data_IF_941495574360
#
_entry.id   IF_941495574360
#
_cell.length_a   1.000
_cell.length_b   1.000
_cell.length_c   1.000
_cell.angle_alpha   90.00
_cell.angle_beta   90.00
_cell.angle_gamma   90.00
#
_symmetry.space_group_name_H-M   'P 1'
#
loop_
_entity.id
_entity.type
_entity.pdbx_description
1 polymer ?
#
# COMPACT_ATOMS: atom_id res chain seq x y z
N UNK A 1 -18.79 -10.50 1.63
CA UNK A 1 -17.69 -10.56 1.66
C UNK A 1 -16.89 -10.17 2.59
N UNK A 2 -16.92 -10.51 3.46
CA UNK A 2 -16.06 -9.70 4.73
C UNK A 2 -14.83 -9.58 3.91
N UNK A 3 -13.87 -7.66 3.91
CA UNK A 3 -13.19 -7.68 3.55
C UNK A 3 -12.25 -8.06 3.78
N UNK A 4 -11.99 -8.71 4.99
CA UNK A 4 -11.02 -9.42 5.61
C UNK A 4 -10.90 -11.01 4.84
N UNK A 5 -12.05 -11.51 5.21
CA UNK A 5 -11.95 -12.74 4.06
C UNK A 5 -11.64 -12.81 2.70
N UNK A 6 -11.70 -11.90 1.77
CA UNK A 6 -11.00 -11.50 0.75
C UNK A 6 -9.53 -11.20 0.67
N UNK A 7 -9.13 -10.66 1.77
CA UNK A 7 -7.84 -10.65 1.81
C UNK A 7 -7.36 -11.50 2.17
N UNK A 8 -7.53 -13.11 3.01
CA UNK A 8 -6.95 -14.14 3.41
C UNK A 8 -7.26 -15.02 2.40
N UNK A 9 -7.90 -14.74 1.03
CA UNK A 9 -8.20 -15.82 0.48
C UNK A 9 -7.12 -15.09 -0.86
N UNK A 10 -6.72 -14.21 -0.94
CA UNK A 10 -6.01 -13.52 -2.01
C UNK A 10 -4.62 -13.61 -1.62
N UNK A 11 -4.40 -13.72 -0.26
CA UNK A 11 -3.42 -13.85 0.41
C UNK A 11 -2.65 -15.65 0.04
N UNK A 12 -3.70 -16.75 0.35
CA UNK A 12 -3.70 -17.99 0.33
C UNK A 12 -3.35 -18.15 -1.29
N UNK A 13 -4.35 -17.56 -2.01
CA UNK A 13 -3.58 -17.91 -3.09
C UNK A 13 -2.25 -17.27 -3.79
N UNK A 14 -2.27 -16.19 -3.34
CA UNK A 14 -0.72 -16.13 -3.57
C UNK A 14 0.40 -16.54 -3.12
N UNK A 15 0.06 -17.20 -2.10
CA UNK A 15 0.97 -18.39 -1.04
C UNK A 15 0.68 -19.23 -2.26
N UNK A 16 -0.35 -19.85 -2.19
CA UNK A 16 -0.99 -21.15 -3.30
C UNK A 16 0.31 -21.21 -4.59
N UNK A 17 0.42 -19.90 -5.18
CA UNK A 17 1.47 -19.43 -6.50
C UNK A 17 2.74 -19.89 -5.96
N UNK A 18 3.09 -18.78 -5.00
CA UNK A 18 4.48 -19.59 -4.96
C UNK A 18 4.77 -20.44 -4.54
N UNK A 19 4.15 -21.27 -3.87
CA UNK A 19 4.59 -22.89 -3.83
C UNK A 19 4.63 -23.48 -4.54
N UNK A 20 3.54 -23.40 -5.77
CA UNK A 20 3.33 -24.33 -6.88
C UNK A 20 4.28 -23.82 -8.14
N UNK A 21 4.85 -22.61 -8.02
CA UNK A 21 6.48 -22.39 -8.66
C UNK A 21 7.28 -22.73 -8.53
N UNK A 22 7.57 -22.38 -7.06
CA UNK A 22 8.79 -23.42 -6.27
C UNK A 22 9.11 -24.66 -6.18
N UNK A 23 8.21 -25.50 -6.48
CA UNK A 23 7.98 -26.99 -6.93
C UNK A 23 8.83 -27.31 -8.10
N UNK A 24 8.19 -26.59 -9.17
CA UNK A 24 8.67 -26.71 -10.57
C UNK A 24 9.96 -26.24 -10.80
N UNK A 25 10.37 -25.27 -10.39
CA UNK A 25 12.07 -24.59 -11.20
C UNK A 25 12.85 -24.69 -10.69
N UNK A 26 13.79 -25.23 -9.63
CA UNK A 26 14.99 -24.92 -9.48
C UNK A 26 15.84 -25.63 -8.56
N UNK A 27 15.26 -26.67 -7.85
CA UNK A 27 16.22 -27.18 -6.29
C UNK A 27 16.24 -26.48 -5.38
N UNK A 28 16.22 -26.91 -4.35
CA UNK A 28 15.93 -26.28 -3.27
C UNK A 28 16.91 -25.25 -2.35
N UNK A 29 18.15 -25.01 -3.05
CA UNK A 29 19.20 -24.19 -2.53
C UNK A 29 19.02 -22.62 -3.51
N UNK A 30 19.02 -22.11 -4.47
CA UNK A 30 18.50 -21.04 -4.99
C UNK A 30 17.66 -20.41 -4.43
N UNK A 31 16.42 -21.03 -4.56
CA UNK A 31 14.81 -20.66 -3.98
C UNK A 31 14.97 -20.46 -2.16
N UNK A 32 15.80 -20.86 -1.27
CA UNK A 32 15.82 -20.21 -0.53
C UNK A 32 16.63 -19.21 0.06
N UNK A 33 18.00 -19.77 -0.69
CA UNK A 33 19.23 -17.99 -0.69
C UNK A 33 17.64 -16.67 -0.89
N UNK A 34 17.44 -16.82 -2.03
CA UNK A 34 16.45 -15.57 -2.85
C UNK A 34 15.14 -15.33 -2.15
N UNK A 35 14.62 -16.29 -1.42
CA UNK A 35 13.72 -16.08 -0.59
C UNK A 35 13.77 -15.65 0.86
N UNK A 36 15.08 -16.08 1.36
CA UNK A 36 15.66 -15.66 2.23
C UNK A 36 16.38 -14.14 2.36
N UNK A 37 16.41 -13.33 1.27
CA UNK A 37 16.84 -12.14 0.59
C UNK A 37 15.84 -11.15 1.10
N UNK A 38 14.59 -11.99 0.11
CA UNK A 38 13.02 -11.14 -0.07
C UNK A 38 12.67 -10.94 1.50
N UNK A 39 12.90 -12.44 2.16
CA UNK A 39 12.12 -11.87 3.42
C UNK A 39 12.98 -11.50 4.63
N UNK A 40 14.14 -11.06 4.48
CA UNK A 40 15.21 -10.05 4.85
C UNK A 40 14.85 -8.50 4.54
N UNK A 41 14.94 -7.93 3.25
CA UNK A 41 14.57 -6.86 3.11
C UNK A 41 13.13 -6.81 2.99
N UNK A 42 12.23 -7.06 3.40
CA UNK A 42 10.74 -6.98 3.30
C UNK A 42 10.35 -6.67 5.13
N UNK A 43 11.03 -7.31 5.40
CA UNK A 43 11.45 -7.45 6.90
C UNK A 43 11.88 -6.13 7.70
N UNK A 44 13.39 -5.69 6.80
CA UNK A 44 14.00 -4.78 7.32
C UNK A 44 13.04 -3.38 6.66
N UNK A 45 12.60 -3.21 5.47
CA UNK A 45 11.87 -2.57 5.17
C UNK A 45 10.71 -2.22 6.01
N UNK A 46 10.03 -2.91 6.35
CA UNK A 46 8.77 -2.82 7.36
C UNK A 46 9.31 -2.48 8.50
N UNK A 47 10.36 -2.58 9.10
CA UNK A 47 10.76 -2.31 10.38
C UNK A 47 11.61 -0.82 10.60
N UNK A 48 12.23 -0.44 9.69
CA UNK A 48 12.50 1.15 9.27
C UNK A 48 11.77 1.89 8.37
N UNK A 49 10.73 1.30 8.00
CA UNK A 49 9.78 2.27 6.60
C UNK A 49 9.81 3.54 7.51
N UNK A 50 9.19 3.76 8.72
CA UNK A 50 8.88 4.93 8.92
C UNK A 50 10.24 5.83 8.97
N UNK A 51 11.25 5.58 9.68
CA UNK A 51 12.67 6.50 9.79
C UNK A 51 13.25 7.07 7.95
N UNK A 52 13.05 5.75 7.40
CA UNK A 52 13.11 5.68 5.82
C UNK A 52 12.13 7.34 5.13
N UNK A 53 10.93 7.12 5.51
CA UNK A 53 10.39 7.77 5.13
C UNK A 53 10.18 9.00 5.06
N UNK A 54 9.93 9.56 6.52
CA UNK A 54 10.22 11.07 7.49
C UNK A 54 11.46 11.40 6.97
N UNK A 55 12.33 10.29 7.06
CA UNK A 55 14.10 11.35 6.81
C UNK A 55 13.95 11.89 5.01
N UNK A 56 13.46 11.07 4.03
CA UNK A 56 13.40 11.41 2.95
C UNK A 56 12.65 12.49 2.56
N UNK A 57 11.64 13.05 2.81
CA UNK A 57 10.49 13.60 3.02
C UNK A 57 10.90 14.77 4.22
N UNK A 58 11.98 14.99 4.77
CA UNK A 58 11.91 15.99 6.01
C UNK A 58 10.98 16.35 6.97
N UNK A 59 10.45 15.56 7.43
CA UNK A 59 9.88 15.25 8.22
C UNK A 59 10.11 15.73 9.64
N UNK A 60 9.15 16.80 10.09
CA UNK A 60 10.06 17.52 11.48
C UNK A 60 8.96 17.06 12.55
N UNK A 61 9.04 16.19 13.66
CA UNK A 61 8.18 15.75 15.12
C UNK A 61 7.42 17.43 15.13
N UNK A 62 6.11 17.41 15.40
CA UNK A 62 5.69 18.48 16.20
C UNK A 62 5.30 17.95 17.38
N UNK A 63 5.37 18.61 18.44
CA UNK A 63 3.94 19.10 19.60
C UNK A 63 3.09 19.49 19.87
N UNK A 64 2.18 19.81 21.03
CA UNK A 64 1.15 19.81 21.56
C UNK A 64 1.26 21.37 21.01
N UNK A 65 2.57 22.30 21.76
CA UNK A 65 3.27 23.54 21.86
C UNK A 65 3.01 24.15 20.43
N UNK A 66 3.87 23.48 19.65
CA UNK A 66 4.22 24.34 17.75
C UNK A 66 2.70 23.69 17.13
N UNK A 67 1.49 23.13 17.26
CA UNK A 67 0.88 22.52 16.36
C UNK A 67 -0.89 21.72 17.07
N UNK A 68 -1.27 22.60 18.13
CA UNK A 68 -1.83 22.76 18.66
C UNK A 68 -3.55 21.72 18.45
N UNK A 69 -4.12 22.84 17.00
CA UNK A 69 -5.22 21.81 16.44
C UNK A 69 -5.23 20.71 15.69
N UNK A 70 -3.68 20.59 15.25
CA UNK A 70 -3.59 19.16 14.70
C UNK A 70 -3.11 18.00 15.95
N UNK A 71 -2.31 18.36 17.00
CA UNK A 71 -2.18 17.47 18.01
C UNK A 71 -3.59 16.56 18.66
N UNK A 72 -4.56 18.33 18.77
CA UNK A 72 -5.98 17.82 19.20
C UNK A 72 -6.50 16.91 18.37
N UNK A 73 -6.96 17.37 17.12
CA UNK A 73 -6.81 16.30 16.06
C UNK A 73 -6.84 15.07 16.06
N UNK A 74 -5.54 14.66 15.76
CA UNK A 74 -5.01 12.79 16.13
C UNK A 74 -5.14 12.72 17.19
N UNK A 75 -5.32 13.52 18.64
CA UNK A 75 -5.37 12.69 19.99
C UNK A 75 -7.33 12.44 20.08
N UNK A 76 -7.50 12.48 19.73
CA UNK A 76 -9.29 12.37 19.92
C UNK A 76 -9.70 11.68 18.94
N UNK A 77 -8.75 11.41 17.30
CA UNK A 77 -9.14 10.43 16.36
C UNK A 77 -8.41 8.94 17.21
N UNK A 78 -7.45 9.32 17.67
CA UNK A 78 -6.83 7.95 18.19
C UNK A 78 -7.17 7.15 19.81
N UNK A 79 -7.84 8.40 20.10
CA UNK A 79 -8.80 7.95 21.18
C UNK A 79 -10.40 6.76 20.96
N UNK A 80 -11.12 7.90 19.91
CA UNK A 80 -12.05 6.78 19.05
C UNK A 80 -11.42 5.74 18.57
N UNK A 81 -10.22 5.52 18.02
CA UNK A 81 -9.79 4.11 17.10
C UNK A 81 -9.11 3.28 18.06
N UNK A 82 -9.28 4.00 19.10
CA UNK A 82 -8.32 2.97 20.22
C UNK A 82 -7.09 2.30 20.37
N UNK A 83 -6.19 3.39 19.59
CA UNK A 83 -5.13 3.36 19.55
C UNK A 83 -3.89 4.38 20.09
N UNK A 84 -2.62 4.28 20.99
CA UNK A 84 -1.65 4.88 21.18
C UNK A 84 -1.60 6.14 20.30
N UNK A 85 -1.03 7.28 20.99
CA UNK A 85 -1.29 8.32 20.09
C UNK A 85 0.13 8.37 19.43
N UNK A 86 -0.24 8.41 18.16
CA UNK A 86 1.02 8.51 17.26
C UNK A 86 2.07 9.45 17.38
N UNK A 87 3.13 9.15 16.88
CA UNK A 87 3.79 10.36 16.70
C UNK A 87 3.58 11.62 15.42
N UNK A 88 3.42 13.25 16.23
CA UNK A 88 3.03 14.01 15.02
C UNK A 88 4.09 14.46 14.16
N UNK A 89 3.94 14.49 12.87
CA UNK A 89 4.80 15.42 12.20
C UNK A 89 4.65 15.89 10.79
N UNK A 90 5.46 17.23 10.84
CA UNK A 90 4.80 18.04 9.59
C UNK A 90 5.99 18.34 8.57
N UNK A 91 5.51 18.26 7.12
CA UNK A 91 6.97 18.39 6.22
C UNK A 91 6.55 19.59 6.06
N UNK A 92 7.85 20.28 5.44
CA UNK A 92 7.85 21.33 4.30
C UNK A 92 7.35 21.01 3.28
N UNK A 93 6.35 21.22 2.88
CA UNK A 93 6.01 20.67 1.31
C UNK A 93 4.85 21.95 1.02
N UNK A 94 4.31 22.71 -0.06
CA UNK A 94 3.32 22.89 -0.12
C UNK A 94 2.56 22.12 -1.23
N UNK A 95 2.56 20.94 -1.55
CA UNK A 95 1.58 20.07 -2.11
C UNK A 95 0.81 19.36 -0.99
N UNK A 96 -0.34 19.32 -1.03
CA UNK A 96 -1.06 18.85 -0.26
C UNK A 96 -1.19 17.44 0.29
N UNK A 97 -0.75 17.41 1.31
CA UNK A 97 -0.70 15.64 1.42
C UNK A 97 -0.70 15.24 3.17
N UNK A 98 -1.11 14.05 3.39
CA UNK A 98 -0.74 13.23 4.71
C UNK A 98 -0.28 11.82 4.28
N UNK A 99 -0.03 11.23 5.49
CA UNK A 99 0.23 9.67 5.60
C UNK A 99 0.12 9.08 7.25
N UNK A 100 -0.33 8.05 7.29
CA UNK A 100 0.57 7.27 8.46
C UNK A 100 1.41 6.26 8.14
N UNK A 101 2.15 5.93 9.01
CA UNK A 101 3.09 4.59 8.79
C UNK A 101 3.59 4.33 10.11
N UNK A 102 4.51 2.99 10.09
CA UNK A 102 4.45 2.60 11.40
C UNK A 102 4.48 0.62 11.29
N UNK A 103 5.05 0.15 11.77
CA UNK A 103 4.90 -1.30 11.96
C UNK A 103 3.82 -1.42 12.71
N UNK A 104 3.25 -1.01 13.94
CA UNK A 104 2.05 -1.57 14.76
C UNK A 104 1.32 -0.24 15.15
N UNK A 105 0.18 -0.37 15.73
CA UNK A 105 0.00 1.24 16.44
C UNK A 105 0.74 1.58 17.53
N UNK A 106 1.20 0.78 18.49
CA UNK A 106 2.22 1.43 19.26
C UNK A 106 3.42 2.23 18.58
N UNK A 107 3.64 1.91 17.60
CA UNK A 107 4.88 2.81 16.97
C UNK A 107 4.45 3.62 15.86
N UNK A 108 3.25 3.85 15.80
CA UNK A 108 2.65 4.35 14.85
C UNK A 108 3.00 6.29 14.76
N UNK A 109 2.91 6.50 13.24
CA UNK A 109 3.43 8.18 13.28
C UNK A 109 2.28 8.69 12.30
N UNK A 110 1.93 9.99 11.79
CA UNK A 110 0.83 10.36 11.15
C UNK A 110 1.69 12.06 10.63
N UNK A 111 1.93 12.18 9.40
CA UNK A 111 3.06 13.52 8.94
C UNK A 111 1.87 13.90 8.06
N UNK A 112 1.83 15.24 8.20
CA UNK A 112 0.90 16.24 7.28
C UNK A 112 1.93 16.94 6.33
N UNK A 113 1.83 17.69 5.29
CA UNK A 113 2.54 18.46 4.89
C UNK A 113 1.65 20.02 5.32
N UNK A 114 2.80 21.20 4.95
CA UNK A 114 2.11 22.59 5.14
C UNK A 114 1.28 22.72 4.39
N UNK A 115 0.84 22.27 3.29
CA UNK A 115 0.40 22.33 1.71
C UNK A 115 -1.62 22.07 2.21
N UNK A 116 -1.09 20.42 3.17
CA UNK A 116 -2.50 20.11 3.46
C UNK A 116 -3.25 21.03 4.42
N UNK A 117 -2.64 21.46 6.07
CA UNK A 117 -3.50 22.13 6.32
C UNK A 117 -3.46 23.69 5.75
N UNK A 118 -3.19 24.19 4.70
CA UNK A 118 -3.66 25.24 4.40
C UNK A 118 -4.87 25.61 4.07
N UNK A 119 -4.88 23.82 3.39
CA UNK A 119 -6.47 23.81 2.21
C UNK A 119 -7.65 23.63 2.59
N UNK A 120 -7.31 22.22 3.93
CA UNK A 120 -8.22 21.95 4.55
C UNK A 120 -8.86 22.44 5.68
N UNK A 121 -10.11 22.72 5.75
CA UNK A 121 -10.77 22.95 7.46
C UNK A 121 -10.62 21.52 8.13
N UNK A 122 -11.09 22.28 9.57
CA UNK A 122 -11.02 21.01 10.50
C UNK A 122 -11.78 19.73 10.28
N UNK A 123 -12.85 19.69 9.59
CA UNK A 123 -13.55 18.35 9.27
C UNK A 123 -12.65 17.61 8.41
N UNK A 124 -12.52 18.42 7.15
CA UNK A 124 -12.13 17.74 6.29
C UNK A 124 -10.63 16.95 6.99
N UNK A 125 -9.44 17.37 7.51
CA UNK A 125 -8.35 17.16 8.26
C UNK A 125 -8.52 16.14 9.10
N UNK A 126 -9.65 16.29 10.30
CA UNK A 126 -10.59 15.19 10.90
C UNK A 126 -10.65 14.12 9.85
N UNK A 127 -11.14 13.69 8.77
CA UNK A 127 -11.54 13.05 7.63
C UNK A 127 -10.11 12.53 7.27
N UNK A 128 -9.29 13.30 6.68
CA UNK A 128 -8.26 12.38 6.18
C UNK A 128 -7.43 11.59 7.32
N UNK A 129 -6.99 12.22 8.34
CA UNK A 129 -6.22 12.04 9.64
C UNK A 129 -7.29 10.63 9.58
N UNK A 130 -8.06 10.69 10.06
CA UNK A 130 -8.94 9.53 10.32
C UNK A 130 -8.87 8.49 9.27
N UNK A 131 -8.75 8.69 8.42
CA UNK A 131 -8.64 7.53 7.14
C UNK A 131 -6.94 7.06 7.24
N UNK A 132 -5.75 7.92 7.49
CA UNK A 132 -4.69 7.75 7.72
C UNK A 132 -4.51 6.59 8.84
N UNK A 133 -4.99 6.72 10.09
CA UNK A 133 -5.43 6.31 11.28
C UNK A 133 -6.04 5.30 11.16
N UNK A 134 -6.79 4.59 10.65
CA UNK A 134 -7.33 3.43 9.90
C UNK A 134 -6.52 2.49 9.41
N UNK A 135 -5.70 3.07 8.73
CA UNK A 135 -4.58 1.89 7.92
C UNK A 135 -3.71 1.23 9.04
N UNK A 136 -2.77 2.22 10.17
CA UNK A 136 -2.37 1.82 11.37
C UNK A 136 -3.30 0.85 12.07
N UNK A 137 -4.86 1.18 12.91
CA UNK A 137 -5.74 0.30 13.31
C UNK A 137 -5.88 -1.09 12.63
N UNK A 138 -6.02 -1.18 11.19
CA UNK A 138 -6.19 -1.91 10.28
C UNK A 138 -5.14 -2.77 10.11
N UNK A 139 -4.08 -2.34 10.45
CA UNK A 139 -2.44 -3.05 10.27
C UNK A 139 -2.41 -3.49 8.81
N UNK A 140 -2.64 -2.39 7.93
CA UNK A 140 -2.28 -2.42 6.37
C UNK A 140 -1.02 -2.36 5.56
N UNK A 141 -0.14 -1.54 6.79
CA UNK A 141 1.46 -1.71 6.01
C UNK A 141 1.82 -3.24 6.22
N UNK A 142 1.39 -3.95 7.64
CA UNK A 142 1.26 -5.32 7.61
C UNK A 142 1.32 -6.03 6.52
N UNK A 143 -0.38 -6.24 6.11
CA UNK A 143 -0.82 -6.53 5.36
C UNK A 143 -0.26 -6.61 4.05
N UNK A 144 0.02 -5.62 3.66
CA UNK A 144 0.60 -4.62 2.17
C UNK A 144 2.07 -5.18 2.12
N UNK A 145 2.91 -5.24 3.45
CA UNK A 145 3.68 -6.03 3.15
C UNK A 145 3.94 -7.12 2.82
N UNK A 146 3.17 -8.25 3.41
CA UNK A 146 3.27 -9.92 3.29
C UNK A 146 2.67 -10.13 1.74
N UNK A 147 1.81 -8.98 1.02
CA UNK A 147 1.41 -9.60 -0.03
C UNK A 147 2.59 -8.78 -1.03
N UNK A 148 3.44 -7.68 -0.52
CA UNK A 148 4.37 -7.74 -1.42
C UNK A 148 5.55 -8.28 -1.79
N UNK A 149 5.79 -9.24 -0.27
CA UNK A 149 6.90 -10.43 -0.67
C UNK A 149 6.34 -11.70 -1.69
N UNK A 150 5.69 -11.63 -1.48
CA UNK A 150 5.16 -13.22 -1.83
C UNK A 150 5.01 -12.69 -3.30
N UNK A 151 4.55 -11.82 -3.73
CA UNK A 151 4.39 -11.24 -5.18
C UNK A 151 6.26 -10.92 -5.88
N UNK A 152 7.06 -10.19 -5.07
CA UNK A 152 8.01 -10.86 -4.95
C UNK A 152 8.98 -11.67 -5.46
N UNK A 153 8.08 -12.77 -4.11
CA UNK A 153 9.08 -14.27 -4.44
C UNK A 153 8.46 -14.68 -6.24
N UNK A 154 7.08 -14.28 -6.04
CA UNK A 154 6.39 -14.99 -7.89
C UNK A 154 7.05 -14.50 -9.14
N UNK A 155 7.91 -13.00 -9.02
CA UNK A 155 8.21 -12.75 -9.96
C UNK A 155 9.49 -13.36 -10.10
N UNK A 156 10.67 -12.93 -9.20
CA UNK A 156 11.79 -13.63 -8.67
C UNK A 156 11.67 -15.38 -9.77
N UNK A 157 11.01 -15.68 -9.23
CA UNK A 157 10.74 -17.57 -9.73
C UNK A 157 10.34 -17.36 -10.94
N UNK A 158 9.30 -16.47 -11.72
CA UNK A 158 9.40 -16.24 -13.16
C UNK A 158 10.17 -15.71 -13.38
N UNK A 159 10.96 -15.22 -13.35
CA UNK A 159 12.55 -14.41 -13.62
C UNK A 159 13.12 -16.06 -14.14
N UNK A 160 13.78 -16.67 -12.77
CA UNK A 160 14.10 -18.17 -12.51
C UNK A 160 13.69 -18.47 -14.23
N UNK A 161 12.58 -19.03 -13.84
CA UNK A 161 11.98 -19.97 -15.59
C UNK A 161 12.38 -19.44 -16.48
N UNK A 162 12.28 -17.98 -17.00
CA UNK A 162 12.73 -17.23 -17.73
C UNK A 162 14.50 -17.86 -18.50
N UNK A 163 15.09 -17.60 -17.22
CA UNK A 163 16.78 -17.66 -17.58
C UNK A 163 16.87 -19.48 -17.71
N UNK A 164 16.24 -20.13 -16.98
CA UNK A 164 16.53 -21.75 -17.20
C UNK A 164 15.71 -21.90 -18.51
N UNK A 165 14.68 -21.65 -19.15
CA UNK A 165 13.82 -21.98 -20.14
C UNK A 165 15.53 -21.49 -21.37
N UNK A 166 16.05 -20.07 -21.17
CA UNK A 166 16.88 -19.62 -22.62
C UNK A 166 18.13 -20.34 -21.99
N UNK A 167 18.43 -21.09 -20.75
CA UNK A 167 20.21 -21.19 -20.73
C UNK A 167 20.30 -23.27 -20.49
N UNK A 168 19.20 -23.76 -20.70
CA UNK A 168 19.04 -24.89 -20.03
C UNK A 168 18.41 -25.78 -20.76
N UNK A 169 18.10 -25.19 -22.20
CA UNK A 169 17.36 -25.72 -23.49
C UNK A 169 18.22 -26.21 -24.39
N UNK A 170 19.37 -26.69 -23.81
CA UNK A 170 20.61 -27.41 -24.34
C UNK A 170 20.92 -28.98 -23.91
N UNK A 171 20.20 -29.86 -23.72
CA UNK A 171 20.31 -31.17 -22.98
C UNK A 171 19.31 -32.35 -23.92
N UNK A 172 19.27 -32.96 -24.54
CA UNK A 172 18.60 -33.84 -25.11
C UNK A 172 17.75 -34.76 -24.02
N UNK A 173 16.81 -35.02 -24.21
CA UNK A 173 15.57 -35.94 -23.85
C UNK A 173 14.80 -36.50 -24.94
N UNK A 174 14.42 -37.37 -25.99
CA UNK A 174 12.77 -37.51 -26.13
C UNK A 174 12.89 -38.59 -24.82
N UNK A 175 11.37 -37.66 -24.49
CA UNK A 175 10.79 -38.95 -24.15
C UNK A 175 9.32 -37.74 -23.69
N UNK A 176 8.07 -37.86 -24.12
CA UNK A 176 7.04 -37.81 -23.78
C UNK A 176 6.47 -36.99 -22.85
N UNK A 177 6.02 -35.63 -23.29
CA UNK A 177 5.37 -34.56 -22.43
C UNK A 177 5.47 -33.11 -22.44
N UNK A 178 4.40 -33.12 -23.71
CA UNK A 178 4.23 -31.92 -24.38
C UNK A 178 3.49 -30.98 -23.53
N UNK A 179 4.62 -29.84 -23.25
CA UNK A 179 4.44 -28.89 -22.70
C UNK A 179 6.00 -27.87 -21.81
N UNK A 180 6.84 -28.85 -21.27
CA UNK A 180 7.94 -28.38 -21.22
C UNK A 180 8.25 -27.25 -20.92
N UNK A 181 8.91 -26.62 -22.43
CA UNK A 181 9.72 -25.25 -22.28
C UNK A 181 8.20 -24.43 -22.72
N UNK A 182 7.37 -24.69 -23.56
CA UNK A 182 6.33 -23.65 -23.61
C UNK A 182 5.46 -22.85 -22.77
N UNK A 183 5.24 -24.19 -21.69
CA UNK A 183 4.38 -24.13 -20.43
C UNK A 183 5.55 -23.15 -19.47
N UNK A 184 6.41 -23.17 -19.24
CA UNK A 184 7.29 -22.72 -18.23
C UNK A 184 7.68 -21.19 -18.61
N UNK A 185 8.06 -20.70 -20.00
CA UNK A 185 7.75 -19.38 -20.78
C UNK A 185 6.09 -19.25 -20.52
N UNK A 186 5.09 -20.04 -20.26
CA UNK A 186 3.72 -19.33 -20.19
C UNK A 186 3.54 -18.73 -19.08
N UNK A 187 4.13 -19.82 -18.08
CA UNK A 187 3.99 -19.29 -16.68
C UNK A 187 4.48 -18.57 -16.33
N UNK A 188 5.85 -18.17 -16.68
CA UNK A 188 6.65 -17.07 -16.64
C UNK A 188 6.37 -15.53 -16.50
N UNK A 189 4.99 -15.65 -18.00
CA UNK A 189 4.27 -14.25 -17.94
C UNK A 189 3.33 -14.03 -16.86
N UNK A 190 2.45 -15.06 -16.88
CA UNK A 190 1.16 -15.68 -16.54
C UNK A 190 1.24 -15.40 -15.14
N UNK A 191 2.23 -15.80 -14.15
CA UNK A 191 2.03 -15.65 -13.03
C UNK A 191 2.53 -13.98 -12.22
N UNK A 192 3.44 -13.73 -12.79
CA UNK A 192 3.57 -11.72 -12.24
C UNK A 192 2.08 -11.46 -12.70
N UNK A 193 1.83 -11.16 -13.57
CA UNK A 193 0.68 -10.52 -14.01
C UNK A 193 -0.23 -11.01 -13.07
N UNK A 194 -0.83 -12.60 -12.53
CA UNK A 194 -1.90 -12.73 -11.30
C UNK A 194 -1.24 -12.13 -10.54
N UNK A 195 -0.13 -12.01 -9.73
CA UNK A 195 0.59 -11.47 -8.55
C UNK A 195 0.67 -10.09 -8.45
N UNK A 196 0.63 -9.38 -9.80
CA UNK A 196 0.35 -8.08 -9.49
C UNK A 196 -1.19 -7.56 -9.65
N UNK A 197 -2.41 -8.22 -10.25
CA UNK A 197 -3.79 -8.38 -10.22
C UNK A 197 -4.38 -8.32 -8.70
N UNK A 198 -3.73 -9.48 -7.81
CA UNK A 198 -4.29 -10.22 -6.88
C UNK A 198 -3.46 -8.90 -5.91
N UNK A 199 -2.25 -8.34 -5.48
CA UNK A 199 -2.00 -7.27 -5.32
C UNK A 199 -2.74 -6.24 -5.28
N UNK A 200 -2.79 -5.65 -6.54
CA UNK A 200 -3.67 -4.45 -6.53
C UNK A 200 -5.76 -4.33 -5.99
N UNK A 201 -5.55 -5.74 -6.12
CA UNK A 201 -7.11 -6.08 -5.46
C UNK A 201 -6.82 -6.07 -3.97
N UNK A 202 -6.08 -7.03 -3.19
CA UNK A 202 -5.57 -6.41 -1.77
C UNK A 202 -5.63 -4.85 -1.81
N UNK A 203 -5.17 -4.04 -2.21
CA UNK A 203 -5.04 -3.05 -1.91
C UNK A 203 -5.86 -1.83 -2.13
N UNK A 204 -6.40 -1.86 -2.58
CA UNK A 204 -8.33 -1.55 -3.40
C UNK A 204 -9.14 -1.71 -2.37
N UNK A 205 -8.97 -3.26 -1.92
CA UNK A 205 -10.02 -3.37 -0.65
C UNK A 205 -9.37 -2.98 0.62
N UNK A 206 -8.05 -2.46 0.94
CA UNK A 206 -7.96 -1.87 2.25
C UNK A 206 -7.98 -0.29 2.40
N UNK A 207 -8.23 0.28 1.31
CA UNK A 207 -8.58 1.58 0.38
C UNK A 207 -9.86 2.16 0.99
N UNK A 208 -10.68 0.74 0.78
CA UNK A 208 -12.23 1.25 1.22
C UNK A 208 -12.49 0.32 2.32
N UNK A 209 -11.78 -0.27 3.16
CA UNK A 209 -12.04 -0.60 4.35
C UNK A 209 -11.39 0.87 5.56
N UNK A 210 -10.53 1.30 4.93
CA UNK A 210 -10.05 2.33 5.36
C UNK A 210 -10.38 3.77 5.39
N UNK A 211 -11.65 3.93 4.45
CA UNK A 211 -12.76 4.97 4.52
C UNK A 211 -13.61 4.71 5.17
N UNK A 212 -14.08 3.37 5.30
CA UNK A 212 -15.50 2.81 6.08
C UNK A 212 -14.86 3.06 7.62
N UNK A 213 -13.83 2.43 7.53
CA UNK A 213 -13.26 3.01 8.94
C UNK A 213 -13.02 4.11 9.63
N UNK A 214 -12.43 4.93 8.81
CA UNK A 214 -11.55 6.69 9.17
C UNK A 214 -13.17 6.76 9.24
N UNK A 215 -14.47 7.10 8.68
CA UNK A 215 -15.46 7.61 8.82
C UNK A 215 -16.05 7.50 9.78
N UNK A 216 -16.03 5.93 10.47
CA UNK A 216 -16.20 5.66 11.50
C UNK A 216 -15.74 6.36 12.66
N UNK A 217 -14.48 6.61 13.07
CA UNK A 217 -13.41 6.83 13.53
C UNK A 217 -14.07 8.79 13.64
N UNK A 218 -14.27 9.09 12.49
CA UNK A 218 -14.31 10.74 12.28
C UNK A 218 -16.05 10.90 12.86
N UNK A 219 -16.56 10.15 13.11
CA UNK A 219 -17.82 9.70 13.14
C UNK A 219 -18.44 10.68 12.00
N UNK A 220 -18.40 11.04 11.31
CA UNK A 220 -18.45 11.68 9.85
C UNK A 220 -18.16 11.35 8.68
N UNK A 221 -18.85 10.94 7.35
CA UNK A 221 -18.10 10.18 6.10
C UNK A 221 -17.81 11.58 5.04
N UNK A 222 -18.74 13.03 5.78
CA UNK A 222 -18.80 13.93 4.38
C UNK A 222 -17.25 15.01 4.27
N UNK A 223 -16.47 15.10 6.18
CA UNK A 223 -15.05 15.48 5.96
C UNK A 223 -13.99 14.88 4.87
N UNK A 224 -14.21 13.25 5.11
CA UNK A 224 -13.17 12.75 4.31
C UNK A 224 -12.99 12.77 2.57
N UNK A 225 -14.77 12.67 2.72
CA UNK A 225 -15.45 12.60 0.99
C UNK A 225 -15.19 14.10 0.39
N UNK A 226 -15.07 15.35 0.87
CA UNK A 226 -14.96 16.93 0.50
C UNK A 226 -13.44 16.64 0.23
N UNK A 227 -12.46 16.39 1.57
CA UNK A 227 -10.69 16.43 1.37
C UNK A 227 -10.68 15.74 0.46
N UNK A 228 -11.08 14.73 -0.37
CA UNK A 228 -10.48 13.99 -1.31
C UNK A 228 -10.86 14.99 -2.87
N UNK A 229 -12.01 15.35 -2.47
CA UNK A 229 -12.97 16.72 -3.84
C UNK A 229 -11.22 17.50 -4.20
N UNK A 230 -11.30 18.22 -3.10
CA UNK A 230 -9.76 19.19 -3.02
C UNK A 230 -8.53 18.59 -2.87
N UNK A 231 -8.33 17.51 -2.95
CA UNK A 231 -7.10 16.64 -2.95
C UNK A 231 -6.82 16.70 -4.36
N UNK A 232 -7.61 15.81 -4.87
CA UNK A 232 -8.06 15.40 -6.28
C UNK A 232 -7.66 16.93 -7.59
N UNK A 233 -8.33 18.03 -7.12
CA UNK A 233 -8.09 19.12 -7.55
C UNK A 233 -6.85 19.91 -7.35
N UNK A 234 -6.56 20.21 -6.29
CA UNK A 234 -5.05 20.61 -5.73
C UNK A 234 -4.07 19.93 -6.12
N UNK A 235 -3.87 18.73 -5.99
CA UNK A 235 -2.68 17.54 -6.81
C UNK A 235 -2.04 18.08 -8.13
N UNK A 236 -3.20 18.12 -9.04
CA UNK A 236 -3.12 18.56 -10.41
C UNK A 236 -2.55 20.14 -10.49
N UNK A 237 -2.56 20.93 -9.66
CA UNK A 237 -2.26 22.13 -9.96
C UNK A 237 -1.20 22.28 -8.95
N UNK A 238 -0.56 21.42 -7.54
CA UNK A 238 1.00 21.35 -7.07
C UNK A 238 1.26 20.11 -7.02
N UNK A 239 1.92 19.77 -8.12
CA UNK A 239 1.71 18.16 -8.34
C UNK A 239 2.75 17.85 -6.87
N UNK A 240 3.17 16.59 -6.37
CA UNK A 240 3.97 16.24 -5.46
C UNK A 240 5.24 15.63 -6.05
N UNK A 241 6.38 15.78 -6.16
CA UNK A 241 7.48 15.33 -6.02
C UNK A 241 7.73 13.89 -5.55
N UNK A 242 7.34 12.98 -5.68
CA UNK A 242 6.99 11.79 -5.18
C UNK A 242 7.86 10.56 -5.94
N UNK A 243 8.58 9.73 -4.89
CA UNK A 243 9.47 8.95 -5.75
C UNK A 243 8.59 7.52 -5.83
N UNK A 244 8.39 6.62 -7.12
CA UNK A 244 7.78 5.51 -7.43
C UNK A 244 7.49 4.57 -6.15
N UNK A 245 8.73 4.48 -5.59
CA UNK A 245 8.38 3.96 -4.15
C UNK A 245 7.27 4.09 -2.86
N UNK A 246 6.95 5.15 -3.12
CA UNK A 246 6.77 5.49 -1.98
C UNK A 246 5.46 6.73 -2.32
N UNK A 247 4.80 6.94 -3.52
CA UNK A 247 3.64 7.01 -4.33
C UNK A 247 2.18 6.43 -3.62
N UNK A 248 2.58 5.06 -3.09
CA UNK A 248 1.02 4.28 -2.73
C UNK A 248 0.90 4.94 -1.25
N UNK A 249 2.13 5.54 -0.49
CA UNK A 249 1.94 6.05 0.74
C UNK A 249 0.85 6.90 0.96
N UNK A 250 0.65 7.74 0.10
CA UNK A 250 -0.02 8.92 -0.24
C UNK A 250 -1.51 8.74 -0.10
N UNK A 251 -2.01 9.49 0.45
CA UNK A 251 -4.16 9.85 0.03
C UNK A 251 -4.36 9.68 -1.52
N UNK A 252 -3.48 10.54 -2.18
CA UNK A 252 -3.71 10.84 -3.29
C UNK A 252 -2.54 10.38 -4.29
N UNK A 253 -2.78 9.64 -5.22
CA UNK A 253 -1.39 9.18 -5.55
C UNK A 253 -1.10 10.73 -6.65
N UNK A 254 0.53 10.40 -6.27
CA UNK A 254 1.23 12.20 -6.82
C UNK A 254 1.81 11.62 -8.60
N UNK A 255 1.64 10.30 -8.78
CA UNK A 255 2.00 10.07 -10.35
C UNK A 255 0.74 9.88 -11.45
N UNK A 256 -0.15 10.18 -10.81
CA UNK A 256 -1.75 9.53 -11.79
C UNK A 256 -1.80 10.62 -12.76
N UNK A 257 -0.91 11.19 -13.05
CA UNK A 257 -1.16 12.35 -14.71
C UNK A 257 -1.60 11.35 -15.84
N UNK A 258 -1.42 10.28 -15.63
CA UNK A 258 -1.79 9.65 -17.52
C UNK A 258 -3.14 8.84 -17.51
N UNK A 259 -4.08 8.89 -18.36
CA UNK A 259 -5.24 8.21 -18.43
C UNK A 259 -5.06 6.39 -18.57
N UNK A 260 -3.84 6.57 -19.08
CA UNK A 260 -3.55 5.13 -18.97
C UNK A 260 -2.91 4.27 -17.74
N UNK A 261 -2.19 4.83 -17.18
CA UNK A 261 -2.18 4.82 -15.11
C UNK A 261 -3.01 3.93 -14.40
N UNK A 262 -4.65 4.31 -14.45
CA UNK A 262 -5.55 4.38 -13.70
C UNK A 262 -5.99 2.61 -13.56
N UNK A 263 -5.78 1.73 -14.65
CA UNK A 263 -5.50 0.35 -14.26
C UNK A 263 -4.46 -0.16 -13.07
N UNK A 264 -3.65 0.41 -12.92
CA UNK A 264 -2.34 -0.07 -12.28
C UNK A 264 -2.24 0.72 -11.15
N UNK A 265 -3.01 1.59 -10.81
CA UNK A 265 -3.00 2.31 -9.33
C UNK A 265 -3.29 1.31 -8.20
N UNK A 266 -2.70 1.69 -7.19
CA UNK A 266 -2.84 0.81 -6.42
C UNK A 266 -4.50 1.18 -5.39
N UNK A 267 -4.60 3.04 -5.35
CA UNK A 267 -5.68 3.72 -5.47
C UNK A 267 -6.74 3.41 -5.77
N UNK A 268 -8.28 2.72 -5.48
CA UNK A 268 -9.06 2.94 -6.40
C UNK A 268 -9.83 4.57 -6.32
N UNK A 269 -10.39 4.43 -8.07
CA UNK A 269 -11.07 5.75 -8.22
C UNK A 269 -11.65 6.95 -6.94
N UNK A 270 -11.06 8.43 -7.07
CA UNK A 270 -11.17 8.62 -5.86
C UNK A 270 -12.90 9.21 -6.30
N UNK A 271 -13.42 9.71 -7.46
CA UNK A 271 -14.83 9.63 -7.51
C UNK A 271 -15.82 7.75 -6.61
N UNK A 272 -15.19 7.02 -6.74
CA UNK A 272 -15.75 6.03 -6.50
C UNK A 272 -15.80 5.64 -4.75
N UNK A 273 -14.48 6.65 -4.24
CA UNK A 273 -14.33 6.79 -3.29
C UNK A 273 -15.42 7.29 -2.45
N UNK A 274 -15.62 8.67 -3.18
CA UNK A 274 -16.79 9.59 -2.90
C UNK A 274 -17.95 8.96 -2.83
N UNK A 275 -18.34 8.77 -4.00
CA UNK A 275 -19.47 7.82 -4.22
C UNK A 275 -19.78 6.82 -2.74
N UNK A 276 -19.15 6.34 -2.25
CA UNK A 276 -19.47 5.17 -1.19
C UNK A 276 -19.12 5.98 -0.04
N UNK A 277 -18.81 7.32 0.11
CA UNK A 277 -18.68 7.68 1.69
C UNK A 277 -19.85 8.25 1.54
N UNK A 278 -20.59 9.08 0.58
CA UNK A 278 -21.42 10.20 0.73
C UNK A 278 -22.70 9.10 0.76
N UNK A 279 -22.66 7.53 0.29
CA UNK A 279 -23.73 6.61 0.78
C UNK A 279 -24.20 6.04 1.78
N UNK A 280 -23.15 6.56 3.05
CA UNK A 280 -22.95 6.12 4.26
C UNK A 280 -24.02 6.85 5.08
N UNK A 281 -24.98 6.26 5.63
CA UNK A 281 -26.16 6.72 6.85
C UNK A 281 -25.10 6.82 8.33
N UNK A 282 -25.00 7.72 8.72
CA UNK A 282 -24.65 7.64 10.13
C UNK A 282 -25.30 8.63 10.81
#
# INVERSE_FOLDING_TARGET
MTNSLRTVLLLGLLTGIVMGIGQLFGGSQGLVIAFFFAVVMNFGSYWFSDKIVLAMYRARPVDEAEAPELYNIVHNLALRAQIPMPRVYMMPSESPNAFATGRDPEHAVVAVTDGILRIMNREELEGVLAHELSHVKNRDILIGSIAATLAGVIMMLATMARWAAFFGGGRDSDEEGGGGALGLILMSILAPIAAMLIQMAISRSREFLADSTGARIAGNPHGLASALEKLGRASRIVPMEARPETAHMFIVNPLSGGSFINLFSTHPPIEERIARLRSMSY
#
